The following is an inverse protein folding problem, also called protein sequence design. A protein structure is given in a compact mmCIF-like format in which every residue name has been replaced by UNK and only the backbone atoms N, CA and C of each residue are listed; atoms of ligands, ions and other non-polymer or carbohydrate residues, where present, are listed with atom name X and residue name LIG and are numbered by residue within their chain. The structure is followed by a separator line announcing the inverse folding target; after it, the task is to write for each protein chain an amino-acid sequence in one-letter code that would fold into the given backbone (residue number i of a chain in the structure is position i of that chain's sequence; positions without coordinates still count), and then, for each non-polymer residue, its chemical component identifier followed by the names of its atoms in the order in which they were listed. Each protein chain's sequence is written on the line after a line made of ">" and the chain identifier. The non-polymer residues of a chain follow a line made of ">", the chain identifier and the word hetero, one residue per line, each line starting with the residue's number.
data_IF_853918456602
#
_entry.id   IF_853918456602
#
_cell.length_a   1.000
_cell.length_b   1.000
_cell.length_c   1.000
_cell.angle_alpha   90.00
_cell.angle_beta   90.00
_cell.angle_gamma   90.00
#
_symmetry.space_group_name_H-M   'P 1'
#
loop_
_entity.id
_entity.type
_entity.pdbx_description
1 polymer ?
#
# COMPACT_ATOMS: atom_id res chain seq x y z
N UNK A 1 -76.26 52.45 -35.61
CA UNK A 1 -76.96 51.43 -34.78
C UNK A 1 -76.29 51.21 -34.21
N UNK A 2 -76.96 51.03 -32.93
CA UNK A 2 -76.83 50.36 -31.92
C UNK A 2 -77.39 48.82 -31.76
N UNK A 3 -77.23 48.05 -30.95
CA UNK A 3 -76.24 47.72 -29.52
C UNK A 3 -75.47 46.51 -28.99
N UNK A 4 -75.49 45.30 -28.41
CA UNK A 4 -74.54 45.73 -26.95
C UNK A 4 -74.00 44.38 -27.02
N UNK A 5 -72.89 44.29 -25.80
CA UNK A 5 -72.95 43.05 -24.72
C UNK A 5 -71.52 42.88 -24.11
N UNK A 6 -70.91 42.61 -23.18
CA UNK A 6 -70.20 42.17 -23.21
C UNK A 6 -70.38 40.40 -22.32
N UNK A 7 -69.74 39.51 -22.65
CA UNK A 7 -68.71 39.50 -21.30
C UNK A 7 -67.45 38.49 -21.33
N UNK A 8 -66.38 38.82 -20.50
CA UNK A 8 -65.22 37.89 -19.43
C UNK A 8 -64.29 36.69 -20.42
N UNK A 9 -63.72 36.50 -19.52
CA UNK A 9 -62.47 36.83 -19.43
C UNK A 9 -60.93 35.39 -20.06
N UNK A 10 -59.82 35.76 -20.31
CA UNK A 10 -58.79 35.21 -20.07
C UNK A 10 -57.50 35.44 -20.34
N UNK A 11 -56.19 35.78 -19.46
CA UNK A 11 -55.21 35.56 -19.27
C UNK A 11 -54.08 36.09 -20.33
N UNK A 12 -53.12 37.05 -20.12
CA UNK A 12 -51.78 36.46 -20.75
C UNK A 12 -51.01 37.48 -20.13
N UNK A 13 -49.71 36.79 -20.37
CA UNK A 13 -48.07 37.43 -20.31
C UNK A 13 -48.04 38.46 -19.03
N UNK A 14 -46.45 38.53 -17.93
CA UNK A 14 -45.04 37.91 -18.80
C UNK A 14 -44.26 39.23 -18.71
N UNK A 15 -42.72 39.77 -18.16
CA UNK A 15 -42.00 40.05 -18.15
C UNK A 15 -41.45 40.80 -16.68
N UNK A 16 -41.08 40.88 -16.18
CA UNK A 16 -39.13 40.39 -16.52
C UNK A 16 -38.28 41.53 -16.22
N UNK A 17 -37.00 40.48 -15.32
CA UNK A 17 -36.06 41.70 -15.26
C UNK A 17 -36.26 43.27 -14.00
N UNK A 18 -35.09 43.15 -12.51
CA UNK A 18 -33.95 43.29 -12.51
C UNK A 18 -33.29 43.52 -11.29
N UNK A 19 -32.12 42.35 -11.35
CA UNK A 19 -31.04 43.07 -10.33
C UNK A 19 -30.99 43.41 -9.19
N UNK A 20 -30.00 42.80 -7.94
CA UNK A 20 -29.45 43.86 -6.84
C UNK A 20 -30.03 42.60 -5.77
N UNK A 21 -28.16 42.45 -5.52
CA UNK A 21 -27.59 41.50 -4.54
C UNK A 21 -28.00 41.77 -3.35
N UNK A 22 -27.62 40.84 -2.47
CA UNK A 22 -27.19 40.70 -1.03
C UNK A 22 -27.54 40.17 -0.18
N UNK A 23 -27.18 39.23 1.28
CA UNK A 23 -27.33 38.91 2.81
C UNK A 23 -29.09 38.13 2.83
N UNK A 24 -29.30 37.12 3.25
CA UNK A 24 -29.59 36.86 4.50
C UNK A 24 -29.14 35.35 5.97
N UNK A 25 -28.70 36.07 6.38
CA UNK A 25 -27.89 35.02 7.68
C UNK A 25 -29.07 33.64 7.70
N UNK A 26 -28.22 32.74 7.57
CA UNK A 26 -28.65 31.96 8.44
C UNK A 26 -27.39 31.14 9.06
N UNK A 27 -27.69 30.98 10.54
CA UNK A 27 -27.07 30.52 11.50
C UNK A 27 -26.76 29.27 11.70
N UNK A 28 -25.18 28.78 11.79
CA UNK A 28 -24.23 27.70 12.03
C UNK A 28 -25.28 27.87 13.88
N UNK A 29 -25.45 26.31 13.83
CA UNK A 29 -25.49 25.13 14.89
C UNK A 29 -25.41 23.79 14.66
N UNK A 30 -24.34 23.16 13.92
CA UNK A 30 -23.89 22.04 14.24
C UNK A 30 -24.45 21.48 15.54
N UNK A 31 -25.49 20.01 15.05
CA UNK A 31 -25.91 19.34 16.91
C UNK A 31 -24.12 17.96 16.77
N UNK A 32 -23.81 18.27 17.93
CA UNK A 32 -22.96 17.15 18.60
C UNK A 32 -23.64 16.75 19.20
N UNK A 33 -23.73 15.02 18.25
CA UNK A 33 -24.05 13.94 19.46
C UNK A 33 -23.13 13.75 20.69
N UNK A 34 -23.16 14.16 21.77
CA UNK A 34 -22.57 13.17 22.97
C UNK A 34 -23.25 12.32 22.97
N UNK A 35 -22.15 10.99 22.61
CA UNK A 35 -23.22 9.85 23.55
C UNK A 35 -22.47 9.44 25.00
N UNK A 36 -23.50 9.62 25.88
CA UNK A 36 -23.49 9.13 27.20
C UNK A 36 -22.75 8.22 27.59
N UNK A 37 -21.37 8.60 28.63
CA UNK A 37 -20.83 6.97 29.08
C UNK A 37 -20.98 7.52 30.65
N UNK A 38 -22.02 6.44 30.94
CA UNK A 38 -22.70 6.34 32.51
C UNK A 38 -21.19 5.50 33.19
N UNK A 39 -20.58 6.20 34.20
CA UNK A 39 -19.51 5.11 34.91
C UNK A 39 -20.04 4.16 35.28
N UNK A 40 -19.31 2.73 35.09
CA UNK A 40 -19.31 1.66 35.97
C UNK A 40 -18.78 1.57 36.92
N UNK A 41 -19.45 1.77 38.52
CA UNK A 41 -19.32 1.54 39.60
C UNK A 41 -18.60 0.32 40.09
N UNK A 42 -17.14 -0.41 39.92
CA UNK A 42 -17.04 -1.16 40.51
C UNK A 42 -16.67 -1.48 41.67
N UNK A 43 -17.25 -2.55 42.45
CA UNK A 43 -16.99 -2.82 44.03
C UNK A 43 -15.47 -3.40 44.17
N UNK A 44 -14.99 -3.20 45.00
CA UNK A 44 -13.53 -3.38 45.43
C UNK A 44 -14.03 -5.24 46.21
N UNK A 45 -13.67 -6.65 44.95
CA UNK A 45 -13.21 -8.02 45.77
C UNK A 45 -12.29 -7.77 47.11
N UNK A 46 -12.86 -8.54 47.99
CA UNK A 46 -11.51 -8.82 49.15
C UNK A 46 -10.45 -9.30 48.74
N UNK A 47 -9.30 -9.36 48.99
CA UNK A 47 -8.12 -9.63 48.79
C UNK A 47 -8.30 -11.03 49.56
N UNK A 48 -7.98 -12.47 49.39
CA UNK A 48 -7.98 -13.36 49.82
C UNK A 48 -6.53 -13.23 51.28
N UNK A 49 -6.48 -13.37 52.31
CA UNK A 49 -5.34 -13.63 53.10
C UNK A 49 -4.44 -14.92 53.03
N UNK A 50 -3.67 -15.24 52.96
CA UNK A 50 -2.83 -16.47 53.25
C UNK A 50 -2.46 -16.83 54.20
N UNK A 51 -2.86 -17.78 54.97
CA UNK A 51 -2.89 -18.24 56.57
C UNK A 51 -1.49 -19.01 56.11
N UNK A 52 -0.42 -19.34 56.84
CA UNK A 52 0.36 -19.86 57.39
C UNK A 52 0.29 -21.40 58.12
N UNK A 53 0.67 -21.95 57.33
CA UNK A 53 0.90 -23.49 58.03
C UNK A 53 1.96 -23.90 58.45
N UNK A 54 2.55 -24.73 59.35
CA UNK A 54 3.68 -24.77 59.72
C UNK A 54 4.48 -26.10 59.28
N UNK A 55 5.67 -26.42 59.08
CA UNK A 55 6.29 -27.44 58.48
C UNK A 55 6.54 -29.10 58.87
N UNK A 56 6.20 -29.70 58.41
CA UNK A 56 6.03 -30.88 58.57
C UNK A 56 7.25 -31.77 57.72
N UNK A 57 7.93 -32.60 58.54
CA UNK A 57 8.80 -33.84 57.60
C UNK A 57 9.20 -33.98 56.39
N UNK A 58 10.52 -33.96 56.37
CA UNK A 58 11.66 -34.25 55.14
C UNK A 58 11.43 -35.83 54.47
N UNK A 59 11.36 -36.02 53.60
CA UNK A 59 11.79 -37.20 52.83
C UNK A 59 12.57 -37.21 52.05
N UNK A 60 14.32 -37.82 52.06
CA UNK A 60 15.32 -37.91 51.20
C UNK A 60 15.10 -38.58 50.17
N UNK A 61 14.87 -37.83 49.32
CA UNK A 61 15.52 -38.55 47.74
C UNK A 61 16.97 -38.43 47.43
N UNK A 62 17.29 -39.64 47.13
CA UNK A 62 18.49 -40.02 46.54
C UNK A 62 18.79 -39.56 45.20
N UNK A 63 20.27 -38.76 45.29
CA UNK A 63 20.29 -38.08 43.97
C UNK A 63 20.97 -39.39 42.56
N UNK A 64 19.91 -39.67 41.31
CA UNK A 64 20.42 -40.21 40.69
C UNK A 64 22.08 -39.68 39.70
N UNK A 65 22.96 -39.72 39.50
CA UNK A 65 23.80 -39.00 38.93
C UNK A 65 23.22 -38.90 37.00
N UNK A 66 23.32 -37.67 36.78
CA UNK A 66 23.05 -37.40 34.73
C UNK A 66 23.98 -37.51 34.75
N UNK A 67 23.95 -37.99 33.39
CA UNK A 67 25.09 -38.57 32.43
C UNK A 67 25.48 -37.42 31.47
N UNK A 68 26.92 -37.65 30.91
CA UNK A 68 27.46 -36.09 30.58
C UNK A 68 26.90 -35.68 28.81
N UNK A 69 26.69 -34.65 28.46
CA UNK A 69 26.25 -33.47 27.32
C UNK A 69 26.74 -34.05 26.46
N UNK A 70 26.60 -35.42 25.54
CA UNK A 70 27.36 -34.94 24.00
C UNK A 70 27.43 -33.36 23.49
N UNK A 71 28.17 -32.83 22.54
CA UNK A 71 28.05 -31.57 21.75
C UNK A 71 27.44 -32.26 20.62
N UNK A 72 26.36 -31.51 20.70
CA UNK A 72 25.38 -32.11 19.43
C UNK A 72 26.08 -30.51 18.25
N UNK A 73 26.01 -31.17 16.96
CA UNK A 73 27.24 -30.84 16.28
C UNK A 73 25.65 -29.80 15.66
N UNK A 74 25.97 -28.04 15.66
CA UNK A 74 25.28 -26.91 15.20
C UNK A 74 24.79 -27.60 13.69
N UNK A 75 23.47 -27.19 13.09
CA UNK A 75 23.51 -27.55 11.95
C UNK A 75 24.20 -26.17 10.79
N UNK A 76 24.87 -26.89 10.26
CA UNK A 76 25.74 -25.87 9.33
C UNK A 76 24.16 -25.00 8.72
N UNK A 77 24.43 -23.79 8.22
CA UNK A 77 23.19 -23.09 7.44
C UNK A 77 23.49 -23.75 5.79
N UNK A 78 22.46 -24.46 5.37
CA UNK A 78 22.18 -24.43 3.55
C UNK A 78 22.39 -23.30 3.17
N UNK A 79 23.35 -23.81 2.14
CA UNK A 79 23.30 -21.67 1.51
C UNK A 79 21.79 -21.29 0.73
N UNK A 80 21.81 -20.73 1.25
CA UNK A 80 20.37 -20.14 0.31
C UNK A 80 20.38 -19.99 -1.15
N UNK A 81 20.22 -20.53 -2.08
CA UNK A 81 19.91 -21.05 -3.35
C UNK A 81 19.91 -18.98 -3.94
N UNK A 82 21.01 -19.23 -4.80
CA UNK A 82 21.09 -17.23 -5.07
C UNK A 82 20.57 -17.68 -6.43
N UNK A 83 19.35 -16.99 -6.34
CA UNK A 83 18.30 -16.82 -7.55
C UNK A 83 18.80 -16.25 -8.43
N UNK A 84 19.94 -16.82 -9.24
CA UNK A 84 20.47 -16.49 -10.88
C UNK A 84 19.31 -17.34 -11.28
N UNK A 85 19.17 -16.40 -12.83
CA UNK A 85 17.92 -16.40 -13.73
C UNK A 85 18.62 -17.75 -14.68
N UNK A 86 17.48 -18.39 -14.98
CA UNK A 86 17.58 -20.19 -15.06
C UNK A 86 18.35 -19.90 -16.91
N UNK A 87 19.23 -20.80 -16.68
CA UNK A 87 20.02 -20.58 -18.13
C UNK A 87 19.09 -20.43 -19.39
N UNK A 88 18.81 -20.06 -20.20
CA UNK A 88 17.53 -19.72 -21.16
C UNK A 88 16.05 -19.21 -21.28
N UNK A 89 15.93 -18.72 -20.23
CA UNK A 89 14.56 -18.12 -20.44
C UNK A 89 14.74 -16.41 -20.75
N UNK A 90 13.76 -16.37 -21.58
CA UNK A 90 13.48 -14.62 -22.02
C UNK A 90 13.32 -13.83 -20.49
N UNK A 91 13.21 -12.90 -20.08
CA UNK A 91 12.62 -12.64 -19.11
C UNK A 91 11.16 -12.66 -18.65
N UNK A 92 11.46 -13.24 -17.01
CA UNK A 92 10.12 -12.99 -16.40
C UNK A 92 9.04 -12.53 -15.63
N UNK A 93 8.18 -11.91 -15.24
CA UNK A 93 7.31 -11.65 -14.88
C UNK A 93 5.79 -11.89 -14.06
N UNK A 94 5.50 -11.35 -13.22
CA UNK A 94 4.16 -11.42 -12.37
C UNK A 94 3.00 -10.81 -13.12
N UNK A 95 1.88 -11.64 -13.84
CA UNK A 95 0.81 -11.56 -13.49
C UNK A 95 -0.77 -11.21 -12.88
N UNK A 96 -0.96 -10.28 -12.65
CA UNK A 96 -2.42 -10.24 -11.97
C UNK A 96 -3.58 -10.24 -12.46
N UNK A 97 -4.49 -10.67 -11.99
CA UNK A 97 -6.12 -10.71 -12.88
C UNK A 97 -7.21 -9.83 -11.94
N UNK A 98 -6.43 -9.03 -11.49
CA UNK A 98 -7.43 -8.04 -10.24
C UNK A 98 -8.27 -9.10 -9.66
N UNK A 99 -7.95 -10.53 -8.77
CA UNK A 99 -8.88 -10.68 -8.20
C UNK A 99 -8.28 -11.13 -6.96
N UNK A 100 -7.85 -9.79 -6.20
CA UNK A 100 -7.16 -9.80 -5.32
C UNK A 100 -8.29 -9.92 -3.83
N UNK A 101 -9.26 -9.99 -3.97
CA UNK A 101 -9.92 -9.81 -2.55
C UNK A 101 -10.04 -11.21 -2.01
N UNK A 102 -10.08 -11.44 -0.60
CA UNK A 102 -9.94 -12.78 0.33
C UNK A 102 -8.43 -13.42 0.23
N UNK A 103 -7.73 -11.79 0.27
CA UNK A 103 -6.17 -12.51 0.54
C UNK A 103 -5.40 -12.80 -0.46
N UNK A 104 -5.94 -13.32 -2.22
CA UNK A 104 -5.47 -13.95 -3.13
C UNK A 104 -4.93 -12.63 -4.02
N UNK A 105 -4.34 -13.49 -5.33
CA UNK A 105 -3.87 -12.57 -6.50
C UNK A 105 -3.17 -11.27 -5.90
N UNK A 106 -2.37 -11.39 -5.20
CA UNK A 106 -1.18 -10.46 -4.29
C UNK A 106 0.03 -10.70 -3.91
N UNK A 107 1.06 -9.89 -3.94
CA UNK A 107 2.44 -10.76 -3.58
C UNK A 107 2.53 -9.40 -1.96
N UNK A 108 2.44 -10.12 -1.03
CA UNK A 108 2.96 -10.22 0.34
C UNK A 108 3.79 -9.68 0.50
N UNK A 109 5.00 -8.98 1.07
CA UNK A 109 6.10 -8.17 1.14
C UNK A 109 6.14 -8.09 3.07
N UNK A 110 7.12 -8.70 3.89
CA UNK A 110 6.75 -8.68 4.99
C UNK A 110 7.94 -7.71 5.32
N UNK A 111 7.65 -6.30 5.87
CA UNK A 111 8.68 -5.51 6.26
C UNK A 111 8.69 -4.84 8.13
N UNK A 112 8.01 -5.63 9.36
CA UNK A 112 8.12 -5.70 9.99
C UNK A 112 7.88 -7.12 11.05
N UNK A 113 8.86 -7.03 12.12
CA UNK A 113 9.06 -8.06 13.27
C UNK A 113 10.01 -8.85 12.63
N UNK A 114 10.99 -8.91 12.67
CA UNK A 114 11.75 -8.44 12.32
C UNK A 114 12.13 -6.83 11.70
N UNK A 115 12.23 -5.47 11.53
CA UNK A 115 12.15 -4.49 10.67
C UNK A 115 13.55 -4.84 9.69
N UNK A 116 12.64 -4.59 8.11
CA UNK A 116 13.15 -4.72 7.00
C UNK A 116 13.36 -3.55 6.00
N UNK A 117 14.25 -3.50 5.09
CA UNK A 117 14.75 -2.65 4.32
C UNK A 117 13.70 -2.26 3.61
N UNK A 118 13.15 -3.25 3.20
CA UNK A 118 11.99 -3.17 1.92
C UNK A 118 11.20 -1.74 2.63
N UNK A 119 11.27 -1.16 4.44
CA UNK A 119 10.39 -0.34 4.60
C UNK A 119 10.83 1.19 4.50
N UNK A 120 10.86 1.63 3.75
CA UNK A 120 11.29 3.19 2.90
C UNK A 120 10.03 4.56 3.88
N UNK A 121 10.91 4.99 4.06
CA UNK A 121 10.03 6.50 4.30
C UNK A 121 10.31 7.29 5.75
N UNK A 122 11.53 7.08 6.03
CA UNK A 122 12.32 7.63 7.00
C UNK A 122 13.45 8.57 6.44
N UNK A 123 13.44 8.19 4.83
CA UNK A 123 14.32 8.94 3.85
C UNK A 123 13.88 9.57 3.02
N UNK A 124 14.27 10.49 2.39
CA UNK A 124 13.45 9.92 0.28
C UNK A 124 13.87 9.02 -0.08
N UNK A 125 12.87 8.44 -1.09
CA UNK A 125 12.96 7.40 -1.06
C UNK A 125 12.59 7.26 -3.02
N UNK A 126 12.49 6.64 -3.87
CA UNK A 126 12.31 5.93 -5.09
C UNK A 126 11.97 5.12 -5.15
N UNK A 127 10.51 4.66 -5.74
CA UNK A 127 9.99 3.64 -6.30
C UNK A 127 9.91 3.16 -7.78
N UNK A 128 10.53 2.29 -8.28
CA UNK A 128 9.91 2.21 -9.62
C UNK A 128 10.23 0.44 -9.85
N UNK A 129 9.50 0.55 -11.20
CA UNK A 129 8.55 -0.81 -11.62
C UNK A 129 9.04 -0.75 -13.22
N UNK A 130 8.85 -1.74 -13.84
CA UNK A 130 8.12 -1.60 -15.12
C UNK A 130 6.37 -2.87 -15.14
N UNK A 131 5.67 -1.80 -15.56
CA UNK A 131 4.40 -2.32 -15.59
C UNK A 131 3.64 -2.08 -17.30
N UNK A 132 2.66 -3.60 -17.36
CA UNK A 132 1.94 -3.61 -18.40
C UNK A 132 0.69 -3.90 -17.90
N UNK A 133 -0.42 -2.81 -18.35
CA UNK A 133 -1.88 -3.44 -18.17
C UNK A 133 -2.49 -2.92 -19.27
N UNK A 134 -3.50 -3.84 -20.18
CA UNK A 134 -4.32 -3.58 -20.88
C UNK A 134 -5.26 -2.56 -20.53
N UNK A 135 -5.79 -1.63 -22.23
CA UNK A 135 -6.47 -0.25 -21.61
C UNK A 135 -7.98 -1.41 -21.56
N UNK A 136 -8.63 -0.11 -20.55
CA UNK A 136 -10.20 -0.52 -19.68
C UNK A 136 -10.18 -1.92 -18.71
N UNK A 137 -8.61 -2.25 -18.41
CA UNK A 137 -8.95 -3.44 -17.61
C UNK A 137 -8.75 -3.12 -15.84
N UNK A 138 -8.03 -1.69 -15.87
CA UNK A 138 -7.99 -1.23 -14.84
C UNK A 138 -8.73 0.37 -14.24
N UNK A 139 -10.36 -0.11 -14.45
CA UNK A 139 -11.47 0.81 -14.17
C UNK A 139 -11.62 1.65 -12.87
N UNK A 140 -10.97 1.67 -11.69
CA UNK A 140 -10.76 2.34 -10.68
C UNK A 140 -10.33 3.59 -10.61
N UNK A 141 -10.87 4.17 -9.91
CA UNK A 141 -10.88 6.28 -9.97
C UNK A 141 -10.22 6.96 -8.58
N UNK A 142 -9.21 7.59 -8.76
CA UNK A 142 -8.35 8.23 -8.09
C UNK A 142 -8.41 9.52 -8.16
N UNK A 143 -9.19 10.02 -6.84
CA UNK A 143 -9.38 11.38 -6.38
C UNK A 143 -8.33 12.43 -6.16
N UNK A 144 -7.73 13.14 -7.04
CA UNK A 144 -6.34 13.97 -6.79
C UNK A 144 -6.29 15.21 -6.07
N UNK A 145 -5.17 15.05 -5.60
CA UNK A 145 -4.33 16.35 -4.35
C UNK A 145 -5.54 16.31 -3.25
N UNK A 146 -6.55 14.51 -2.64
CA UNK A 146 -6.44 14.50 -1.45
C UNK A 146 -5.61 13.62 -0.85
N UNK A 147 -5.86 13.32 0.54
CA UNK A 147 -5.42 12.35 1.53
C UNK A 147 -6.31 11.08 1.15
N UNK A 148 -5.37 10.08 0.71
CA UNK A 148 -5.81 8.49 0.50
C UNK A 148 -6.97 8.60 -0.96
N UNK A 149 -6.74 9.47 -1.93
CA UNK A 149 -7.64 10.03 -2.94
C UNK A 149 -6.83 8.51 -3.85
N UNK A 150 -5.88 7.94 -3.79
CA UNK A 150 -5.31 6.51 -4.52
C UNK A 150 -5.75 5.54 -4.20
N UNK A 151 -6.37 5.42 -2.93
CA UNK A 151 -7.03 3.92 -2.47
C UNK A 151 -8.12 3.61 -3.38
N UNK A 152 -9.14 4.31 -3.93
CA UNK A 152 -10.00 3.64 -5.00
C UNK A 152 -9.47 3.69 -6.67
N UNK A 153 -7.95 3.71 -6.75
CA UNK A 153 -7.74 3.57 -7.87
C UNK A 153 -7.02 2.07 -7.93
N UNK A 154 -7.20 1.17 -9.51
CA UNK A 154 -6.44 -0.29 -9.04
C UNK A 154 -5.58 0.02 -7.95
N UNK A 155 -5.09 -0.96 -7.41
CA UNK A 155 -3.71 -0.96 -6.60
C UNK A 155 -2.74 -1.55 -7.11
N UNK A 156 -1.95 -1.24 -7.05
CA UNK A 156 -0.89 -1.51 -7.59
C UNK A 156 0.41 -1.76 -6.97
N UNK A 157 0.81 -1.15 -6.12
CA UNK A 157 1.57 -1.17 -4.69
C UNK A 157 0.72 -0.53 -3.44
N UNK A 158 1.05 -1.25 -2.52
CA UNK A 158 0.14 -1.09 -1.12
C UNK A 158 0.40 -0.63 -0.13
N UNK A 159 1.24 0.37 0.72
CA UNK A 159 1.95 0.47 1.88
C UNK A 159 0.73 1.32 2.50
N UNK A 160 -0.55 0.78 2.56
CA UNK A 160 -1.31 1.81 3.75
C UNK A 160 -1.19 1.24 4.81
N UNK A 161 -1.81 2.17 6.01
CA UNK A 161 -1.75 1.80 7.26
C UNK A 161 -3.50 2.06 8.10
N UNK A 162 -4.25 0.91 8.61
CA UNK A 162 -4.79 0.87 9.47
C UNK A 162 -4.94 1.40 10.94
N UNK A 163 -5.85 2.07 11.01
CA UNK A 163 -5.68 2.85 12.52
C UNK A 163 -4.55 3.88 12.99
N UNK A 164 -4.74 4.94 13.67
CA UNK A 164 -3.67 5.60 14.35
C UNK A 164 -2.58 5.11 14.59
N UNK A 165 -1.38 6.09 14.96
CA UNK A 165 -0.39 5.38 15.59
C UNK A 165 0.95 5.07 15.33
N UNK A 166 0.63 5.21 13.70
CA UNK A 166 1.83 4.88 12.42
C UNK A 166 2.48 6.26 11.79
N UNK A 167 3.62 6.27 11.08
CA UNK A 167 4.18 7.58 10.73
C UNK A 167 3.80 8.31 9.37
N UNK A 168 3.15 7.25 8.91
CA UNK A 168 2.70 7.46 7.10
C UNK A 168 1.94 6.47 6.37
N UNK A 169 1.13 6.19 5.57
CA UNK A 169 1.13 5.75 4.18
C UNK A 169 1.45 6.05 3.08
N UNK A 170 1.85 5.11 2.24
CA UNK A 170 2.01 5.61 1.05
C UNK A 170 1.44 4.29 -0.41
N UNK A 171 0.98 5.00 -1.47
CA UNK A 171 0.57 3.76 -2.71
C UNK A 171 0.17 4.24 -3.84
N UNK A 172 0.55 3.27 -4.95
CA UNK A 172 0.88 3.51 -6.08
C UNK A 172 0.15 2.95 -6.47
N UNK A 173 -1.53 3.75 -7.40
CA UNK A 173 -2.56 3.15 -8.38
C UNK A 173 -2.62 3.51 -9.33
N UNK A 174 -3.59 2.57 -10.43
CA UNK A 174 -3.97 3.27 -11.68
C UNK A 174 -5.23 4.03 -11.70
N UNK A 175 -5.48 4.85 -12.23
CA UNK A 175 -6.79 5.71 -12.64
C UNK A 175 -6.88 6.05 -13.68
N UNK A 176 -7.81 5.13 -14.48
CA UNK A 176 -8.38 5.42 -16.02
C UNK A 176 -7.27 5.38 -17.14
N UNK A 177 -5.85 4.55 -16.45
CA UNK A 177 -5.14 3.50 -17.35
C UNK A 177 -3.83 4.65 -16.86
N UNK A 178 -4.10 6.16 -16.12
CA UNK A 178 -2.64 6.40 -15.45
C UNK A 178 -2.51 6.36 -14.00
N UNK A 179 -0.95 6.22 -13.88
CA UNK A 179 -0.50 6.23 -12.97
C UNK A 179 -1.07 7.55 -11.60
N UNK A 180 -1.02 7.08 -10.12
CA UNK A 180 -1.12 8.19 -9.43
C UNK A 180 -0.52 7.24 -7.88
N UNK A 181 0.02 8.30 -7.27
CA UNK A 181 0.74 7.96 -6.33
C UNK A 181 0.48 9.12 -4.92
N UNK A 182 -0.04 8.57 -4.03
CA UNK A 182 -1.03 8.77 -2.68
C UNK A 182 0.45 8.53 -1.43
N UNK A 183 0.52 9.66 -0.77
CA UNK A 183 1.13 9.73 0.29
C UNK A 183 1.05 10.32 1.62
N UNK A 184 0.94 10.00 2.36
CA UNK A 184 0.30 10.80 3.67
C UNK A 184 1.53 10.85 5.16
N UNK A 185 1.51 11.52 5.96
CA UNK A 185 2.56 11.66 7.20
C UNK A 185 1.30 12.01 8.40
N UNK A 186 1.29 11.11 9.52
CA UNK A 186 0.10 11.77 10.17
C UNK A 186 -1.27 12.04 9.34
N UNK A 187 -2.40 12.69 9.58
CA UNK A 187 -3.50 13.67 8.97
C UNK A 187 -2.83 14.03 7.76
N UNK A 188 -1.80 14.38 7.21
CA UNK A 188 -1.73 15.05 6.19
C UNK A 188 -1.05 14.68 4.87
N UNK A 189 -1.71 14.28 3.50
CA UNK A 189 -1.21 13.78 2.46
C UNK A 189 -2.17 14.12 1.56
N UNK A 190 -1.47 13.58 0.21
CA UNK A 190 -2.16 13.92 -0.97
C UNK A 190 -1.25 12.57 -2.00
N UNK A 191 -2.41 12.77 -3.23
CA UNK A 191 -2.78 12.17 -4.08
C UNK A 191 -2.42 12.72 -5.32
N UNK A 192 -0.81 12.33 -5.65
CA UNK A 192 -0.07 13.03 -7.07
C UNK A 192 -0.61 11.84 -8.35
N UNK A 193 -1.84 13.10 -9.34
CA UNK A 193 -2.24 12.01 -10.73
C UNK A 193 -1.20 12.44 -11.69
N UNK A 194 -0.80 11.54 -12.60
CA UNK A 194 0.07 11.56 -13.76
C UNK A 194 -1.33 11.98 -14.84
N UNK A 195 -0.26 12.06 -16.27
CA UNK A 195 -0.99 12.43 -17.02
C UNK A 195 -1.09 11.52 -18.51
N UNK A 196 0.38 10.87 -18.41
CA UNK A 196 0.28 9.86 -19.60
C UNK A 196 -0.35 8.43 -18.49
N UNK A 197 -1.20 8.04 -19.90
CA UNK A 197 -1.83 6.14 -19.98
C UNK A 197 -0.48 5.54 -20.25
N UNK A 198 0.04 4.55 -19.36
CA UNK A 198 0.59 3.19 -19.24
C UNK A 198 -0.36 2.13 -19.16
N UNK A 199 -1.87 2.15 -19.21
CA UNK A 199 -2.25 1.19 -19.36
C UNK A 199 -2.85 0.59 -20.92
N UNK A 200 -2.02 0.77 -21.95
CA UNK A 200 -2.13 0.90 -23.80
C UNK A 200 -1.59 -0.92 -23.95
N UNK A 201 -1.07 -2.02 -23.22
CA UNK A 201 -1.03 -3.26 -23.63
C UNK A 201 0.69 -3.03 -23.67
N UNK A 202 1.34 -1.93 -23.33
CA UNK A 202 2.83 -1.89 -23.87
C UNK A 202 3.69 -1.99 -22.25
N UNK A 203 4.70 -2.53 -21.78
CA UNK A 203 5.52 -2.38 -21.32
C UNK A 203 5.76 -0.98 -20.76
N UNK A 204 5.79 -0.25 -19.88
CA UNK A 204 6.46 0.96 -19.31
C UNK A 204 7.27 1.42 -17.92
N UNK A 205 8.15 1.95 -18.17
CA UNK A 205 8.89 2.44 -16.93
C UNK A 205 8.08 3.20 -16.06
N UNK A 206 7.47 2.95 -14.76
CA UNK A 206 6.93 3.73 -13.95
C UNK A 206 8.23 3.82 -12.64
N UNK A 207 8.31 5.28 -12.19
CA UNK A 207 8.93 5.46 -10.98
C UNK A 207 8.26 6.92 -10.15
N UNK A 208 7.94 6.54 -8.93
CA UNK A 208 8.20 7.61 -8.09
C UNK A 208 8.94 8.17 -7.39
N UNK A 209 8.83 9.37 -6.59
CA UNK A 209 9.85 9.85 -5.73
C UNK A 209 9.66 10.66 -4.98
N UNK A 210 10.18 10.39 -3.67
CA UNK A 210 9.95 11.33 -2.26
C UNK A 210 10.86 11.89 -1.30
N UNK A 211 10.80 13.45 -1.25
CA UNK A 211 11.78 13.96 -0.79
C UNK A 211 10.73 13.90 0.98
N UNK A 212 11.78 13.99 1.87
CA UNK A 212 11.19 14.24 3.29
C UNK A 212 10.89 15.59 3.56
N UNK A 213 11.04 16.43 2.93
CA UNK A 213 10.86 18.01 2.58
C UNK A 213 9.48 17.99 1.94
N UNK A 214 8.71 16.85 1.84
CA UNK A 214 7.07 16.61 0.86
C UNK A 214 7.14 16.53 -0.30
N UNK A 215 8.15 16.70 -1.29
CA UNK A 215 8.15 17.04 -2.87
C UNK A 215 8.01 15.27 -3.31
N UNK A 216 7.28 15.75 -3.74
CA UNK A 216 6.85 13.98 -4.74
C UNK A 216 6.72 14.22 -6.35
N UNK A 217 7.16 13.16 -6.91
CA UNK A 217 6.98 13.48 -8.59
C UNK A 217 6.39 11.60 -9.33
N UNK A 218 6.10 11.74 -10.34
CA UNK A 218 5.90 10.95 -10.95
C UNK A 218 7.01 11.01 -12.25
N UNK A 219 7.20 9.81 -12.85
CA UNK A 219 7.93 9.29 -13.91
C UNK A 219 7.69 8.51 -14.87
N UNK A 220 7.34 8.44 -16.21
CA UNK A 220 6.56 7.44 -16.99
C UNK A 220 7.68 7.26 -18.39
N UNK A 221 8.08 6.18 -18.34
CA UNK A 221 9.38 6.05 -19.89
C UNK A 221 10.36 7.44 -19.54
N UNK A 222 10.81 7.57 -18.34
CA UNK A 222 12.27 8.24 -17.98
C UNK A 222 11.71 9.87 -18.07
N UNK A 223 10.15 10.17 -18.35
CA UNK A 223 9.84 11.24 -18.79
C UNK A 223 9.18 11.88 -16.97
N UNK A 224 9.61 13.29 -16.85
CA UNK A 224 8.18 13.74 -15.76
C UNK A 224 6.83 13.69 -16.49
N UNK A 225 5.90 13.21 -15.46
CA UNK A 225 4.39 13.21 -15.31
C UNK A 225 3.72 13.87 -14.60
N UNK A 226 4.33 14.61 -13.44
CA UNK A 226 3.87 14.83 -12.63
C UNK A 226 4.81 15.49 -11.01
N UNK A 227 4.20 16.66 -10.36
CA UNK A 227 5.15 16.64 -9.24
C UNK A 227 3.82 17.43 -8.55
N UNK A 228 4.50 17.61 -7.12
CA UNK A 228 3.70 18.33 -6.19
C UNK A 228 4.47 18.56 -4.98
N UNK A 229 3.78 19.41 -3.97
CA UNK A 229 4.46 19.18 -2.78
C UNK A 229 3.68 18.59 -1.55
N UNK A 230 3.62 17.49 -0.90
CA UNK A 230 2.83 16.70 -0.22
C UNK A 230 2.89 16.87 1.28
N UNK A 231 2.99 15.52 2.20
CA UNK A 231 3.15 15.62 3.46
C UNK A 231 4.41 15.49 3.59
N UNK A 232 5.27 16.06 4.77
CA UNK A 232 6.86 15.89 5.22
C UNK A 232 6.43 15.00 6.08
N UNK A 233 7.93 14.81 6.45
CA UNK A 233 8.80 14.11 7.82
C UNK A 233 9.30 12.22 7.91
N UNK A 234 8.59 11.67 8.17
CA UNK A 234 8.53 10.37 8.09
C UNK A 234 7.34 9.34 7.97
N UNK A 235 7.86 8.90 6.48
CA UNK A 235 6.57 8.01 6.83
C UNK A 235 6.51 6.46 6.37
N UNK A 236 7.95 5.91 7.07
CA UNK A 236 8.30 4.60 7.48
C UNK A 236 7.29 3.86 7.98
N UNK A 237 7.43 2.69 8.12
CA UNK A 237 6.29 1.88 9.38
C UNK A 237 7.49 1.78 10.85
N UNK A 238 6.41 2.23 11.50
CA UNK A 238 6.48 1.89 12.62
C UNK A 238 6.94 0.86 13.57
N UNK A 239 8.51 0.24 13.41
CA UNK A 239 8.92 -0.81 13.99
C UNK A 239 8.10 -1.25 15.59
N UNK A 240 7.12 -2.64 15.81
CA UNK A 240 6.74 -2.96 16.40
C UNK A 240 5.28 -2.36 17.17
N UNK A 241 4.93 -1.23 16.24
CA UNK A 241 3.84 -0.70 16.36
C UNK A 241 2.35 -1.48 17.01
N UNK A 242 1.68 -1.51 17.92
CA UNK A 242 0.77 -2.10 18.47
C UNK A 242 -0.45 -2.42 16.93
N UNK A 243 -1.03 -2.93 16.59
CA UNK A 243 -1.95 -2.94 15.04
C UNK A 243 -3.17 -3.87 15.66
N UNK A 244 -3.39 -3.62 16.89
CA UNK A 244 -4.87 -4.30 17.78
C UNK A 244 -5.00 -5.61 16.99
N UNK A 245 -4.28 -6.79 16.38
CA UNK A 245 -4.11 -7.56 15.76
C UNK A 245 -4.67 -7.92 14.30
N UNK A 246 -4.35 -6.61 13.63
CA UNK A 246 -4.43 -6.97 12.64
C UNK A 246 -3.12 -7.36 11.64
N UNK A 247 -3.43 -8.42 11.29
CA UNK A 247 -1.81 -9.18 10.83
C UNK A 247 -1.55 -9.08 9.34
N UNK A 248 -2.08 -7.84 8.87
CA UNK A 248 -1.79 -7.46 6.83
C UNK A 248 -0.84 -5.91 7.85
N UNK A 249 -0.75 -5.54 8.65
CA UNK A 249 -0.32 -4.30 9.23
C UNK A 249 1.02 -4.36 8.82
N UNK A 250 1.64 -5.22 8.99
CA UNK A 250 3.85 -5.22 8.60
C UNK A 250 3.62 -5.82 7.06
N UNK A 251 3.08 -5.04 5.99
CA UNK A 251 3.50 -5.57 5.03
C UNK A 251 3.19 -4.92 3.69
N UNK A 252 3.79 -5.20 3.08
CA UNK A 252 3.44 -3.67 1.57
C UNK A 252 2.85 -5.05 0.89
N UNK A 253 2.07 -4.79 -0.05
CA UNK A 253 1.28 -5.35 -0.38
C UNK A 253 1.23 -5.06 -2.14
N UNK A 254 1.65 -5.82 -3.19
CA UNK A 254 1.99 -5.57 -4.45
C UNK A 254 0.21 -6.20 -5.53
N UNK A 255 -0.17 -5.42 -6.17
CA UNK A 255 -1.50 -6.21 -7.01
C UNK A 255 -2.81 -5.99 -6.05
N UNK A 256 -3.41 -5.38 -5.11
CA UNK A 256 -4.33 -5.47 -4.61
C UNK A 256 -4.27 -4.59 -3.02
N UNK A 257 -5.26 -4.17 -2.66
CA UNK A 257 -5.59 -3.44 -1.66
C UNK A 257 -5.29 -4.38 -0.42
N UNK A 258 -4.60 -3.88 0.10
CA UNK A 258 -3.78 -4.57 1.48
C UNK A 258 -4.45 -5.28 2.51
N UNK A 259 -5.22 -4.76 2.61
CA UNK A 259 -6.85 -4.58 3.84
C UNK A 259 -7.85 -5.63 3.39
N UNK A 260 -8.19 -6.01 2.14
CA UNK A 260 -9.51 -6.82 2.17
C UNK A 260 -10.28 -5.91 1.94
N UNK A 261 -10.94 -4.03 2.01
CA UNK A 261 -11.37 -3.25 2.60
C UNK A 261 -12.81 -3.46 1.57
N UNK A 262 -13.00 -4.74 0.76
CA UNK A 262 -13.85 -4.22 -0.10
C UNK A 262 -13.77 -4.26 -1.67
N UNK A 263 -15.07 -3.66 -2.08
CA UNK A 263 -14.72 -3.77 -3.89
C UNK A 263 -14.90 -2.25 -4.19
N UNK A 264 -14.53 -1.56 -3.62
CA UNK A 264 -14.25 0.03 -3.38
C UNK A 264 -12.76 0.23 -3.83
N UNK A 265 -11.82 -0.86 -3.47
CA UNK A 265 -10.86 -0.40 -3.55
C UNK A 265 -10.09 -1.90 -4.45
N UNK A 266 -9.84 -1.29 -5.89
CA UNK A 266 -9.85 -2.74 -7.07
C UNK A 266 -8.14 -2.65 -7.15
N UNK A 267 -8.27 -4.23 -7.37
CA UNK A 267 -6.77 -4.97 -7.24
C UNK A 267 -6.74 -4.64 -8.90
N UNK A 268 -5.09 -4.46 -9.03
CA UNK A 268 -4.65 -4.64 -10.48
C UNK A 268 -4.41 -5.48 -11.19
N UNK A 269 -5.18 -5.25 -12.63
CA UNK A 269 -4.78 -6.31 -13.64
C UNK A 269 -3.93 -6.20 -14.17
N UNK A 270 -2.90 -6.89 -14.69
CA UNK A 270 -1.32 -6.71 -15.57
C UNK A 270 -0.50 -7.06 -14.87
N UNK A 271 0.71 -6.94 -15.43
CA UNK A 271 2.10 -7.31 -15.61
C UNK A 271 2.96 -6.58 -14.47
N UNK A 272 3.78 -6.95 -13.73
CA UNK A 272 5.39 -6.12 -12.88
C UNK A 272 6.47 -6.72 -13.27
N UNK A 273 6.86 -5.87 -13.35
CA UNK A 273 8.64 -6.29 -13.59
C UNK A 273 9.35 -5.53 -13.13
N UNK A 274 10.82 -6.18 -12.32
CA UNK A 274 11.74 -5.28 -12.15
C UNK A 274 11.16 -4.61 -10.89
N UNK A 275 10.61 -4.56 -9.75
CA UNK A 275 10.41 -3.61 -8.49
C UNK A 275 12.29 -3.36 -7.96
N UNK A 276 12.01 -1.97 -7.84
CA UNK A 276 13.05 -1.43 -7.38
C UNK A 276 12.69 -0.48 -5.70
N UNK A 277 12.60 -1.07 -4.82
CA UNK A 277 12.59 0.26 -3.69
C UNK A 277 13.95 1.09 -3.18
N UNK A 278 14.10 2.63 -3.10
CA UNK A 278 15.33 2.99 -2.54
C UNK A 278 15.37 3.65 -1.82
N UNK A 279 16.53 4.33 -0.84
CA UNK A 279 16.10 5.05 0.16
C UNK A 279 16.78 6.72 -0.35
N UNK A 280 16.87 6.62 -1.50
CA UNK A 280 16.95 7.97 -2.20
C UNK A 280 15.99 8.24 -3.45
N UNK A 281 16.18 9.69 -3.23
CA UNK A 281 15.59 10.26 -4.75
C UNK A 281 16.62 10.08 -6.01
N UNK A 282 15.96 9.40 -7.07
CA UNK A 282 17.05 8.68 -8.07
C UNK A 282 16.76 9.48 -9.54
N UNK A 283 15.70 9.96 -9.17
CA UNK A 283 15.34 10.88 -10.53
C UNK A 283 14.65 12.53 -10.11
N UNK A 284 15.51 13.41 -10.86
CA UNK A 284 14.57 14.81 -10.63
C UNK A 284 14.28 15.55 -11.55
N UNK A 285 14.74 15.32 -13.11
CA UNK A 285 14.17 15.07 -14.58
C UNK A 285 14.72 14.42 -15.03
N UNK A 286 14.11 14.37 -16.58
CA UNK A 286 14.24 13.31 -17.23
C UNK A 286 15.53 12.41 -17.75
N UNK A 287 14.83 11.03 -17.56
CA UNK A 287 16.42 10.18 -17.31
C UNK A 287 15.83 9.37 -18.83
N UNK A 288 17.07 8.28 -19.46
CA UNK A 288 16.89 7.22 -19.87
C UNK A 288 16.37 6.17 -19.25
N UNK A 289 14.99 5.20 -19.23
CA UNK A 289 14.79 4.34 -18.64
C UNK A 289 16.19 3.04 -18.99
N UNK A 290 15.95 2.52 -18.09
CA UNK A 290 17.26 1.33 -18.06
C UNK A 290 16.38 0.17 -19.40
N UNK A 291 17.70 -0.44 -20.07
CA UNK A 291 17.54 -1.32 -21.01
C UNK A 291 18.38 -2.73 -20.98
N UNK A 292 17.66 -3.08 -19.89
CA UNK A 292 18.34 -4.37 -18.65
C UNK A 292 17.92 -4.14 -17.30
N UNK A 293 17.57 -5.54 -16.85
CA UNK A 293 17.11 -6.02 -14.90
C UNK A 293 18.11 -4.67 -14.74
N UNK A 294 17.59 -4.31 -13.06
CA UNK A 294 18.36 -3.49 -12.33
C UNK A 294 19.53 -4.27 -11.92
N UNK A 295 20.79 -3.18 -11.61
CA UNK A 295 21.35 -4.18 -10.24
C UNK A 295 21.61 -2.98 -8.94
N UNK A 296 21.73 -3.74 -8.05
CA UNK A 296 21.35 -3.44 -6.39
C UNK A 296 22.66 -2.37 -6.45
N UNK A 297 22.85 -1.50 -5.79
CA UNK A 297 23.43 -0.53 -5.48
C UNK A 297 23.25 0.08 -3.44
N UNK A 298 23.78 0.76 -3.30
CA UNK A 298 24.11 1.02 -2.00
C UNK A 298 22.94 1.76 -1.02
N UNK A 299 22.34 2.03 -2.77
CA UNK A 299 20.83 2.57 -2.20
C UNK A 299 19.09 1.68 -2.24
N UNK A 300 20.16 0.69 -2.70
CA UNK A 300 18.81 -0.21 -3.11
C UNK A 300 18.57 -1.26 -1.94
N UNK A 301 17.04 -0.91 -1.57
CA UNK A 301 16.83 -1.60 -0.34
C UNK A 301 15.98 -3.38 -0.59
N UNK A 302 15.28 -2.64 -1.60
CA UNK A 302 14.56 -4.41 -1.98
C UNK A 302 15.03 -3.86 -3.35
N UNK A 303 15.01 -5.19 -4.01
CA UNK A 303 14.79 -5.33 -5.75
C UNK A 303 14.45 -6.71 -6.05
N UNK A 304 13.58 -6.78 -6.62
CA UNK A 304 12.81 -8.03 -7.16
C UNK A 304 12.66 -8.00 -8.72
N UNK A 305 13.12 -9.09 -9.10
CA UNK A 305 13.33 -9.40 -10.82
C UNK A 305 12.24 -10.55 -11.04
N UNK A 306 11.46 -10.96 -10.49
CA UNK A 306 10.54 -11.81 -10.92
C UNK A 306 10.77 -12.52 -11.63
N UNK A 307 11.92 -13.16 -11.85
CA UNK A 307 12.24 -14.41 -12.62
C UNK A 307 12.13 -15.50 -12.24
N UNK A 308 11.48 -16.07 -10.75
CA UNK A 308 11.68 -17.23 -10.47
C UNK A 308 11.05 -18.20 -11.47
N UNK A 309 9.73 -17.74 -11.86
CA UNK A 309 8.93 -18.65 -13.20
C UNK A 309 8.58 -20.23 -12.50
N UNK A 310 8.50 -20.35 -10.87
CA UNK A 310 7.73 -21.06 -10.64
C UNK A 310 7.49 -21.42 -9.32
N UNK A 311 6.91 -21.64 -7.99
CA UNK A 311 6.73 -21.57 -7.05
C UNK A 311 5.65 -20.45 -6.52
N UNK A 312 5.54 -20.01 -4.52
CA UNK A 312 5.23 -18.64 -4.79
C UNK A 312 6.20 -17.80 -4.09
N UNK A 313 7.33 -18.39 -4.25
CA UNK A 313 8.69 -17.04 -3.29
C UNK A 313 8.87 -15.76 -4.43
N UNK A 314 9.22 -14.89 -4.04
CA UNK A 314 9.35 -13.70 -4.57
C UNK A 314 10.88 -13.15 -4.11
N UNK A 315 12.13 -13.87 -4.81
CA UNK A 315 13.17 -13.08 -3.75
C UNK A 315 13.75 -11.74 -3.92
N UNK A 316 14.07 -10.72 -2.84
CA UNK A 316 14.48 -9.67 -2.79
C UNK A 316 15.77 -10.36 -2.97
N UNK A 317 16.61 -9.09 -4.17
CA UNK A 317 17.99 -9.65 -4.57
C UNK A 317 18.88 -8.56 -4.12
N UNK A 318 18.28 -7.44 -3.58
CA UNK A 318 18.97 -6.40 -3.30
C UNK A 318 20.69 -6.47 -2.22
N UNK A 319 20.43 -7.29 -1.69
CA UNK A 319 21.64 -7.66 -0.59
C UNK A 319 21.75 -6.63 1.08
N UNK A 320 20.81 -5.96 0.70
CA UNK A 320 20.18 -4.92 1.66
C UNK A 320 20.48 -5.25 2.74
N UNK A 321 21.30 -4.26 4.37
CA UNK A 321 21.53 -4.80 5.53
C UNK A 321 20.15 -5.40 6.14
N UNK A 322 20.15 -6.33 7.35
CA UNK A 322 18.53 -6.48 7.90
C UNK A 322 17.48 -7.33 6.76
N UNK A 323 17.68 -6.91 5.48
CA UNK A 323 17.18 -7.93 4.22
C UNK A 323 17.68 -9.81 4.70
N UNK A 324 16.85 -10.38 3.73
CA UNK A 324 16.00 -9.91 2.60
C UNK A 324 15.17 -9.75 2.77
N UNK A 325 13.82 -8.92 2.33
CA UNK A 325 13.14 -8.80 2.32
C UNK A 325 11.79 -9.55 1.54
N UNK A 326 12.23 -11.00 1.30
CA UNK A 326 11.26 -11.42 0.23
C UNK A 326 9.42 -11.45 0.45
N UNK A 327 9.15 -11.81 -0.53
CA UNK A 327 7.77 -11.27 -1.13
C UNK A 327 7.11 -12.89 -1.71
N UNK A 328 5.59 -12.94 -1.15
CA UNK A 328 5.05 -13.87 -1.43
C UNK A 328 4.05 -13.76 -2.16
N UNK A 329 3.68 -14.79 -3.34
CA UNK A 329 2.64 -14.92 -4.04
C UNK A 329 1.39 -15.58 -3.60
N UNK A 330 -0.16 -14.84 -2.97
CA UNK A 330 -1.06 -15.49 -2.56
C UNK A 330 -1.68 -16.22 -3.63
N UNK A 331 -1.87 -16.83 -3.88
CA UNK A 331 -2.67 -17.63 -5.21
C UNK A 331 -4.01 -17.90 -5.24
N UNK A 332 -4.81 -17.51 -6.11
CA UNK A 332 -6.36 -17.86 -5.67
C UNK A 332 -7.06 -17.17 -7.50
N UNK A 333 -8.24 -17.27 -6.56
CA UNK A 333 -9.36 -16.74 -7.67
C UNK A 333 -9.60 -17.60 -9.23
N UNK A 334 -10.61 -17.13 -10.03
CA UNK A 334 -10.40 -17.22 -11.29
C UNK A 334 -10.74 -16.11 -12.29
N UNK A 335 -9.81 -15.67 -13.41
CA UNK A 335 -8.71 -17.00 -13.44
C UNK A 335 -7.31 -17.14 -12.14
N UNK A 336 -7.36 -18.01 -11.75
CA UNK A 336 -5.96 -18.34 -10.58
C UNK A 336 -4.87 -17.22 -10.90
N UNK A 337 -4.81 -16.33 -10.18
CA UNK A 337 -3.70 -15.39 -10.03
C UNK A 337 -3.00 -15.05 -8.28
N UNK A 338 -1.89 -14.24 -8.61
CA UNK A 338 -0.82 -13.78 -9.47
C UNK A 338 -0.15 -15.09 -10.25
N UNK A 339 0.42 -15.14 -11.15
CA UNK A 339 1.25 -16.17 -11.87
C UNK A 339 2.56 -15.52 -12.38
N UNK A 340 3.44 -16.57 -12.63
CA UNK A 340 4.40 -15.76 -13.36
C UNK A 340 4.14 -16.24 -14.84
N UNK A 341 4.97 -15.48 -15.67
CA UNK A 341 4.18 -15.09 -17.14
C UNK A 341 5.95 -14.92 -17.48
N UNK A 342 5.78 -15.44 -19.11
CA UNK A 342 7.19 -15.41 -19.82
C UNK A 342 6.94 -14.15 -20.63
N UNK A 343 6.54 -12.74 -20.44
CA UNK A 343 6.56 -11.59 -20.52
C UNK A 343 7.40 -10.64 -20.06
N UNK A 344 8.40 -9.93 -20.58
CA UNK A 344 9.30 -9.48 -20.24
C UNK A 344 9.68 -7.80 -20.67
N UNK A 345 10.22 -6.69 -20.31
CA UNK A 345 10.32 -5.13 -21.19
C UNK A 345 11.70 -5.55 -21.83
N UNK A 346 12.26 -6.41 -21.59
CA UNK A 346 13.67 -6.66 -22.01
C UNK A 346 13.91 -7.32 -22.96
#
# INVERSE_FOLDING_TARGET
>A
MTPPSRPYPRRVLLLLFVVGLAVVLSTVALRAQEELFLPLVTNPQPTPTNATIPPTATHTATRTPTPPVTPTRTPTATPTATATRPPGGAGASVRFFGNGRDAIDRITIRIDGPARPADVGATDFTIEFWLKAEAGANTGSVTCNQNDGWITGNIVFDRDIYFAGDYGDFGIALSGGKVAFGLSVGSSGTTLCGSRTVADNQWHHVAVTRRTTGGMAIFVDGQPDGSTTGAAGDASYRDGRNTNGNTWDPYIVLGAEKHDAGSAYPSFNGWLDELRISNTVRYTAAFTPPASPFTPDGNTMALYHFDEGTGTNVADVSGATGGPSNGVLRVGGDPVGPVWSGESPF
#
